data_IF_437543507981
#
_entry.id   IF_437543507981
#
_cell.length_a   1.000
_cell.length_b   1.000
_cell.length_c   1.000
_cell.angle_alpha   90.00
_cell.angle_beta   90.00
_cell.angle_gamma   90.00
#
_symmetry.space_group_name_H-M   'P 1'
#
loop_
_entity.id
_entity.type
_entity.pdbx_description
1 polymer ?
2 branched ?
3 non-polymer ?
4 non-polymer ?
5 water ?
#
# COMPACT_ATOMS: atom_id res chain seq x y z
N UNK A 4 -10.59 16.38 6.60
CA UNK A 4 -10.05 17.34 5.59
C UNK A 4 -9.49 16.72 4.30
N UNK A 5 -8.76 15.60 4.36
CA UNK A 5 -8.20 15.02 3.15
C UNK A 5 -9.23 14.57 2.13
N UNK A 6 -10.13 13.68 2.55
CA UNK A 6 -11.13 13.19 1.64
C UNK A 6 -12.15 14.25 1.32
N UNK A 7 -12.44 15.14 2.26
CA UNK A 7 -13.32 16.27 1.96
C UNK A 7 -12.74 17.11 0.82
N UNK A 8 -11.45 17.29 0.79
CA UNK A 8 -10.80 18.02 -0.27
C UNK A 8 -10.80 17.26 -1.61
N UNK A 9 -10.34 16.01 -1.61
CA UNK A 9 -10.11 15.30 -2.85
C UNK A 9 -11.29 14.53 -3.38
N UNK A 10 -12.10 14.01 -2.49
CA UNK A 10 -13.25 13.21 -2.87
C UNK A 10 -12.86 11.92 -3.58
N UNK A 11 -13.63 11.62 -4.60
CA UNK A 11 -13.43 10.41 -5.39
C UNK A 11 -12.14 10.50 -6.18
N UNK A 12 -11.25 9.53 -6.01
CA UNK A 12 -10.05 9.42 -6.78
C UNK A 12 -10.31 8.69 -8.07
N UNK A 13 -9.52 8.95 -9.08
CA UNK A 13 -9.60 8.26 -10.37
C UNK A 13 -8.25 8.27 -11.03
N UNK A 14 -8.08 7.53 -12.11
CA UNK A 14 -6.89 7.54 -12.91
C UNK A 14 -7.17 8.32 -14.16
N UNK A 15 -6.32 9.28 -14.49
CA UNK A 15 -6.36 10.08 -15.70
C UNK A 15 -5.06 9.99 -16.40
N UNK A 16 -5.01 9.39 -17.58
CA UNK A 16 -3.76 9.30 -18.32
C UNK A 16 -2.61 8.79 -17.49
N UNK A 17 -2.88 7.75 -16.72
CA UNK A 17 -1.78 7.04 -16.07
C UNK A 17 -1.36 7.63 -14.72
N UNK A 18 -2.12 8.59 -14.20
CA UNK A 18 -1.80 9.07 -12.90
C UNK A 18 -3.07 9.39 -12.05
N UNK A 19 -2.81 9.39 -10.76
CA UNK A 19 -3.86 9.51 -9.76
C UNK A 19 -4.31 10.94 -9.65
N UNK A 20 -5.60 11.19 -9.80
CA UNK A 20 -6.17 12.52 -9.71
C UNK A 20 -7.41 12.51 -8.82
N UNK A 21 -7.83 13.70 -8.40
CA UNK A 21 -9.01 13.81 -7.58
C UNK A 21 -10.21 14.22 -8.40
N UNK A 22 -11.26 14.60 -7.70
CA UNK A 22 -12.54 14.88 -8.28
C UNK A 22 -12.56 16.07 -9.24
N UNK A 23 -11.56 16.93 -9.16
CA UNK A 23 -11.40 18.05 -10.06
C UNK A 23 -10.30 17.78 -11.09
N UNK A 24 -9.78 16.58 -11.19
CA UNK A 24 -8.71 16.31 -12.12
C UNK A 24 -7.36 16.83 -11.72
N UNK A 25 -7.22 17.19 -10.45
CA UNK A 25 -5.95 17.66 -9.93
C UNK A 25 -5.06 16.46 -9.60
N UNK A 26 -3.77 16.57 -9.80
CA UNK A 26 -2.87 15.58 -9.25
C UNK A 26 -3.06 15.40 -7.74
N UNK A 27 -3.07 14.18 -7.28
CA UNK A 27 -2.98 13.95 -5.84
C UNK A 27 -1.94 12.90 -5.59
N UNK A 28 -1.21 13.15 -4.50
CA UNK A 28 -0.16 12.26 -4.07
C UNK A 28 -0.44 11.82 -2.64
N UNK A 29 -0.70 10.56 -2.43
CA UNK A 29 -0.95 10.02 -1.11
C UNK A 29 0.40 9.59 -0.56
N UNK A 30 0.62 9.92 0.74
CA UNK A 30 1.79 9.47 1.48
C UNK A 30 1.33 9.02 2.84
N UNK A 31 1.73 7.83 3.24
CA UNK A 31 1.33 7.33 4.52
C UNK A 31 2.14 6.12 4.94
N UNK A 32 1.54 5.41 5.92
CA UNK A 32 2.14 4.23 6.54
C UNK A 32 1.33 3.00 6.24
N UNK A 33 2.04 1.91 6.08
CA UNK A 33 1.48 0.55 6.18
C UNK A 33 1.64 0.01 7.58
N UNK A 34 0.60 -0.69 8.04
CA UNK A 34 0.79 -1.57 9.16
C UNK A 34 1.79 -2.64 8.80
N UNK A 35 2.30 -3.33 9.84
CA UNK A 35 2.92 -4.63 9.63
C UNK A 35 1.77 -5.65 9.52
N UNK A 36 2.02 -6.94 9.62
CA UNK A 36 0.95 -7.88 9.51
C UNK A 36 -0.04 -7.69 10.62
N UNK A 37 -1.32 -7.62 10.28
CA UNK A 37 -2.37 -7.34 11.25
C UNK A 37 -2.53 -8.46 12.26
N UNK A 38 -2.11 -9.67 11.93
CA UNK A 38 -2.18 -10.81 12.82
C UNK A 38 -1.07 -10.80 13.85
N UNK A 39 -0.09 -9.90 13.74
CA UNK A 39 1.06 -9.79 14.63
C UNK A 39 1.09 -8.49 15.40
N UNK A 40 0.89 -7.36 14.67
CA UNK A 40 1.11 -6.05 15.21
C UNK A 40 -0.11 -5.17 15.09
N UNK A 41 -1.28 -5.77 15.24
CA UNK A 41 -2.51 -5.06 15.20
C UNK A 41 -2.74 -4.04 16.28
N UNK A 42 -1.97 -4.09 17.38
CA UNK A 42 -2.17 -3.13 18.43
C UNK A 42 -1.90 -1.71 17.96
N UNK A 43 -1.08 -1.53 16.92
CA UNK A 43 -0.74 -0.21 16.40
C UNK A 43 -1.77 0.31 15.44
N UNK A 44 -2.82 -0.43 15.14
CA UNK A 44 -3.80 -0.05 14.13
C UNK A 44 -5.11 0.23 14.87
N UNK A 45 -5.45 1.51 15.05
CA UNK A 45 -6.60 1.91 15.83
C UNK A 45 -6.87 3.37 15.51
N UNK A 46 -8.03 3.87 15.92
CA UNK A 46 -8.36 5.26 15.64
C UNK A 46 -7.34 6.22 16.20
N UNK A 47 -6.89 6.02 17.43
CA UNK A 47 -6.01 6.99 18.05
C UNK A 47 -4.65 7.03 17.41
N UNK A 48 -4.07 5.90 17.05
CA UNK A 48 -2.77 5.92 16.35
C UNK A 48 -2.91 6.52 14.98
N UNK A 49 -4.00 6.21 14.27
CA UNK A 49 -4.15 6.76 12.95
C UNK A 49 -4.43 8.27 13.02
N UNK A 50 -5.15 8.72 14.02
CA UNK A 50 -5.38 10.16 14.21
C UNK A 50 -4.06 10.86 14.50
N UNK A 51 -3.20 10.26 15.32
CA UNK A 51 -1.88 10.82 15.60
C UNK A 51 -1.05 10.89 14.33
N UNK A 52 -1.06 9.82 13.54
CA UNK A 52 -0.35 9.87 12.26
C UNK A 52 -0.89 10.96 11.38
N UNK A 53 -2.19 11.14 11.31
CA UNK A 53 -2.77 12.19 10.50
C UNK A 53 -2.32 13.54 11.00
N UNK A 54 -2.42 13.80 12.29
CA UNK A 54 -2.24 15.13 12.86
C UNK A 54 -0.77 15.46 13.09
N UNK A 55 0.08 14.55 13.49
CA UNK A 55 1.46 14.79 13.78
C UNK A 55 2.37 14.48 12.60
N UNK A 56 2.11 13.46 11.82
CA UNK A 56 2.91 13.16 10.65
C UNK A 56 2.39 13.81 9.39
N UNK A 57 1.09 14.00 9.27
CA UNK A 57 0.52 14.45 8.02
C UNK A 57 0.09 13.36 7.05
N UNK A 58 -0.12 12.14 7.53
CA UNK A 58 -0.51 11.10 6.56
C UNK A 58 -1.84 11.42 5.93
N UNK A 59 -2.01 11.00 4.68
CA UNK A 59 -3.32 11.07 4.05
C UNK A 59 -3.82 9.71 3.55
N UNK A 60 -3.10 8.64 3.89
CA UNK A 60 -3.51 7.29 3.58
C UNK A 60 -2.90 6.37 4.64
N UNK A 61 -3.64 5.29 4.95
CA UNK A 61 -3.16 4.25 5.83
C UNK A 61 -3.39 2.90 5.15
N UNK A 62 -2.44 2.02 5.16
CA UNK A 62 -2.54 0.71 4.52
C UNK A 62 -2.64 -0.39 5.58
N UNK A 63 -3.71 -1.17 5.49
CA UNK A 63 -4.02 -2.28 6.38
C UNK A 63 -3.54 -3.60 5.74
N UNK A 64 -2.37 -4.07 6.19
CA UNK A 64 -1.71 -5.22 5.57
C UNK A 64 -2.21 -6.52 6.19
N UNK A 65 -3.25 -7.08 5.56
CA UNK A 65 -3.88 -8.29 6.04
C UNK A 65 -3.24 -9.50 5.37
N UNK A 66 -2.19 -10.04 6.01
CA UNK A 66 -1.62 -11.30 5.53
C UNK A 66 -2.70 -12.33 5.37
N UNK A 67 -2.56 -13.11 4.34
CA UNK A 67 -3.38 -14.27 4.05
C UNK A 67 -2.85 -15.51 4.72
N UNK A 68 -1.59 -15.78 4.47
CA UNK A 68 -0.86 -16.88 5.05
C UNK A 68 -0.16 -16.42 6.31
N UNK A 69 0.81 -17.16 6.79
CA UNK A 69 1.56 -16.75 7.94
C UNK A 69 0.70 -16.49 9.15
N UNK A 70 -0.35 -17.28 9.35
CA UNK A 70 -1.22 -17.10 10.49
C UNK A 70 -2.29 -15.99 10.34
N UNK A 71 -2.41 -15.47 9.15
CA UNK A 71 -3.35 -14.42 8.81
C UNK A 71 -4.73 -14.91 8.53
N UNK A 72 -5.40 -14.30 7.56
CA UNK A 72 -6.80 -14.45 7.36
C UNK A 72 -7.21 -15.86 7.03
N UNK A 73 -6.43 -16.61 6.29
CA UNK A 73 -6.84 -17.95 5.90
C UNK A 73 -7.02 -18.84 7.15
N UNK A 74 -6.10 -18.79 8.08
CA UNK A 74 -6.22 -19.58 9.31
C UNK A 74 -7.10 -18.92 10.37
N UNK A 75 -7.09 -17.61 10.52
CA UNK A 75 -7.83 -16.94 11.63
C UNK A 75 -8.44 -15.70 10.98
N UNK A 76 -9.65 -15.83 10.43
CA UNK A 76 -10.29 -14.70 9.79
C UNK A 76 -10.76 -13.62 10.69
N UNK A 77 -10.59 -13.74 11.99
CA UNK A 77 -10.96 -12.66 12.89
C UNK A 77 -10.13 -11.42 12.59
N UNK A 78 -9.00 -11.58 11.93
CA UNK A 78 -8.20 -10.45 11.51
C UNK A 78 -8.95 -9.49 10.58
N UNK A 79 -9.98 -9.93 9.87
CA UNK A 79 -10.78 -9.03 9.06
C UNK A 79 -11.41 -7.92 9.92
N UNK A 80 -11.66 -8.17 11.20
CA UNK A 80 -12.22 -7.13 12.01
C UNK A 80 -11.23 -6.01 12.24
N UNK A 81 -9.93 -6.29 12.25
CA UNK A 81 -8.93 -5.27 12.36
C UNK A 81 -8.88 -4.43 11.07
N UNK A 82 -9.05 -5.05 9.91
CA UNK A 82 -9.22 -4.29 8.67
C UNK A 82 -10.41 -3.36 8.76
N UNK A 83 -11.57 -3.86 9.23
CA UNK A 83 -12.75 -3.02 9.38
C UNK A 83 -12.49 -1.89 10.34
N UNK A 84 -11.77 -2.13 11.44
CA UNK A 84 -11.43 -1.10 12.38
C UNK A 84 -10.63 0.00 11.68
N UNK A 85 -9.66 -0.38 10.89
CA UNK A 85 -8.85 0.59 10.15
C UNK A 85 -9.68 1.38 9.16
N UNK A 86 -10.55 0.72 8.41
CA UNK A 86 -11.36 1.40 7.41
C UNK A 86 -12.30 2.38 8.11
N UNK A 87 -12.96 1.94 9.18
CA UNK A 87 -13.88 2.83 9.85
C UNK A 87 -13.13 4.00 10.46
N UNK A 88 -11.94 3.79 10.98
CA UNK A 88 -11.13 4.89 11.50
C UNK A 88 -10.79 5.87 10.37
N UNK A 89 -10.38 5.37 9.21
CA UNK A 89 -10.04 6.24 8.11
C UNK A 89 -11.23 7.06 7.68
N UNK A 90 -12.43 6.48 7.66
CA UNK A 90 -13.63 7.22 7.31
C UNK A 90 -13.89 8.29 8.34
N UNK A 91 -13.79 7.97 9.62
CA UNK A 91 -13.99 8.96 10.66
C UNK A 91 -12.93 10.08 10.62
N UNK A 92 -11.70 9.77 10.26
CA UNK A 92 -10.58 10.70 10.22
C UNK A 92 -10.48 11.40 8.88
N UNK A 93 -11.29 11.04 7.91
CA UNK A 93 -11.31 11.65 6.62
C UNK A 93 -10.00 11.45 5.85
N UNK A 94 -9.41 10.27 5.91
CA UNK A 94 -8.24 9.93 5.10
C UNK A 94 -8.54 8.71 4.26
N UNK A 95 -7.67 8.44 3.30
CA UNK A 95 -7.79 7.25 2.46
C UNK A 95 -7.23 6.01 3.21
N UNK A 96 -7.70 4.85 2.76
CA UNK A 96 -7.31 3.58 3.36
C UNK A 96 -7.18 2.53 2.30
N UNK A 97 -6.08 1.77 2.38
CA UNK A 97 -5.84 0.66 1.49
C UNK A 97 -6.12 -0.66 2.20
N UNK A 98 -7.02 -1.46 1.63
CA UNK A 98 -7.34 -2.79 2.09
C UNK A 98 -6.45 -3.76 1.30
N UNK A 99 -5.40 -4.30 1.94
CA UNK A 99 -4.36 -5.07 1.27
C UNK A 99 -4.51 -6.57 1.64
N UNK A 100 -4.85 -7.34 0.60
CA UNK A 100 -4.81 -8.83 0.59
C UNK A 100 -3.36 -9.22 0.44
N UNK A 101 -2.72 -9.44 1.59
CA UNK A 101 -1.28 -9.37 1.68
C UNK A 101 -0.63 -10.76 1.48
N UNK A 102 -0.63 -11.19 0.25
CA UNK A 102 0.04 -12.42 -0.14
C UNK A 102 1.54 -12.22 -0.08
N UNK A 103 2.27 -13.27 0.26
CA UNK A 103 3.74 -13.20 0.31
C UNK A 103 4.29 -14.64 0.20
N UNK A 104 4.24 -15.40 1.27
CA UNK A 104 4.69 -16.79 1.21
C UNK A 104 3.84 -17.59 0.23
N UNK A 105 2.56 -17.29 0.20
CA UNK A 105 1.58 -17.80 -0.75
C UNK A 105 1.79 -16.99 -2.02
N UNK A 106 2.81 -17.32 -2.78
CA UNK A 106 3.41 -16.42 -3.75
C UNK A 106 2.67 -16.26 -5.05
N UNK A 107 1.73 -17.19 -5.31
CA UNK A 107 0.85 -17.14 -6.47
C UNK A 107 -0.51 -16.67 -5.98
N UNK A 108 -1.05 -15.55 -6.48
CA UNK A 108 -2.34 -15.07 -5.99
C UNK A 108 -3.47 -16.05 -6.21
N UNK A 109 -3.30 -17.00 -7.11
CA UNK A 109 -4.34 -18.01 -7.34
C UNK A 109 -4.44 -19.02 -6.23
N UNK A 110 -3.52 -19.09 -5.29
CA UNK A 110 -3.64 -20.08 -4.21
C UNK A 110 -4.92 -19.90 -3.44
N UNK A 111 -5.27 -18.64 -3.11
CA UNK A 111 -6.44 -18.33 -2.30
C UNK A 111 -7.44 -17.47 -3.08
N UNK A 112 -7.57 -17.72 -4.38
CA UNK A 112 -8.43 -16.89 -5.22
C UNK A 112 -9.87 -16.92 -4.76
N UNK A 113 -10.41 -18.10 -4.44
CA UNK A 113 -11.80 -18.15 -4.05
C UNK A 113 -12.04 -17.32 -2.77
N UNK A 114 -11.13 -17.42 -1.85
CA UNK A 114 -11.22 -16.68 -0.61
C UNK A 114 -11.06 -15.16 -0.85
N UNK A 115 -10.18 -14.79 -1.76
CA UNK A 115 -9.96 -13.39 -2.07
C UNK A 115 -11.24 -12.80 -2.67
N UNK A 116 -11.89 -13.53 -3.57
CA UNK A 116 -13.12 -13.03 -4.18
C UNK A 116 -14.18 -12.83 -3.14
N UNK A 117 -14.37 -13.79 -2.23
CA UNK A 117 -15.33 -13.63 -1.15
C UNK A 117 -15.00 -12.45 -0.24
N UNK A 118 -13.75 -12.29 0.11
CA UNK A 118 -13.31 -11.18 0.97
C UNK A 118 -13.57 -9.82 0.31
N UNK A 119 -13.17 -9.71 -0.94
CA UNK A 119 -13.36 -8.43 -1.64
C UNK A 119 -14.82 -8.15 -1.97
N UNK A 120 -15.64 -9.20 -2.20
CA UNK A 120 -17.07 -8.97 -2.30
C UNK A 120 -17.58 -8.39 -1.02
N UNK A 121 -17.22 -8.92 0.14
CA UNK A 121 -17.71 -8.40 1.40
C UNK A 121 -17.20 -6.98 1.64
N UNK A 122 -15.93 -6.71 1.44
CA UNK A 122 -15.38 -5.38 1.71
C UNK A 122 -15.99 -4.33 0.79
N UNK A 123 -16.14 -4.62 -0.48
CA UNK A 123 -16.67 -3.66 -1.42
C UNK A 123 -18.18 -3.45 -1.21
N UNK A 124 -18.93 -4.47 -0.75
CA UNK A 124 -20.30 -4.23 -0.37
C UNK A 124 -20.37 -3.29 0.80
N UNK A 125 -19.57 -3.50 1.82
CA UNK A 125 -19.63 -2.71 3.00
C UNK A 125 -19.24 -1.26 2.74
N UNK A 126 -18.12 -1.07 2.03
CA UNK A 126 -17.46 0.23 1.97
C UNK A 126 -17.42 0.85 0.62
N UNK A 127 -17.98 0.25 -0.39
CA UNK A 127 -17.80 0.69 -1.75
C UNK A 127 -18.34 2.07 -2.07
N UNK A 128 -19.29 2.54 -1.29
CA UNK A 128 -19.83 3.87 -1.48
C UNK A 128 -18.96 4.99 -0.89
N UNK A 129 -17.91 4.66 -0.16
CA UNK A 129 -17.04 5.66 0.41
C UNK A 129 -15.84 5.90 -0.51
N UNK A 130 -15.49 7.15 -0.75
CA UNK A 130 -14.33 7.44 -1.61
C UNK A 130 -13.01 7.13 -0.95
N UNK A 131 -13.06 6.88 0.36
CA UNK A 131 -11.83 6.63 1.14
C UNK A 131 -11.10 5.36 0.74
N UNK A 132 -11.85 4.38 0.24
CA UNK A 132 -11.31 3.03 0.11
C UNK A 132 -10.56 2.80 -1.19
N UNK A 133 -9.40 2.14 -1.06
CA UNK A 133 -8.58 1.68 -2.14
C UNK A 133 -8.36 0.17 -1.92
N UNK A 134 -8.52 -0.65 -2.92
CA UNK A 134 -8.35 -2.09 -2.77
C UNK A 134 -7.02 -2.51 -3.32
N UNK A 135 -6.27 -3.37 -2.62
CA UNK A 135 -4.99 -3.88 -3.09
C UNK A 135 -5.12 -5.40 -3.10
N UNK A 136 -5.34 -5.97 -4.26
CA UNK A 136 -5.86 -7.34 -4.40
C UNK A 136 -4.81 -8.42 -4.29
N UNK A 137 -3.54 -8.15 -4.37
CA UNK A 137 -2.52 -9.19 -4.22
C UNK A 137 -1.17 -8.48 -3.99
N UNK A 138 -0.83 -8.29 -2.74
CA UNK A 138 0.39 -7.53 -2.36
C UNK A 138 1.59 -7.83 -3.23
N UNK A 139 2.14 -9.04 -3.17
CA UNK A 139 3.40 -9.37 -3.82
C UNK A 139 3.40 -10.79 -4.42
N UNK A 140 2.84 -10.91 -5.62
CA UNK A 140 3.19 -12.07 -6.44
C UNK A 140 4.71 -12.21 -6.47
N UNK A 141 5.23 -13.42 -6.39
CA UNK A 141 6.67 -13.61 -6.46
C UNK A 141 6.99 -15.03 -6.87
N UNK A 142 8.22 -15.25 -7.23
CA UNK A 142 8.68 -16.54 -7.73
C UNK A 142 8.90 -16.51 -9.20
N UNK A 143 9.81 -17.34 -9.71
CA UNK A 143 10.14 -17.36 -11.11
C UNK A 143 9.04 -17.77 -12.01
N UNK A 144 8.07 -18.48 -11.49
CA UNK A 144 6.99 -18.90 -12.39
C UNK A 144 5.62 -18.43 -11.92
N UNK A 145 5.62 -17.24 -11.34
CA UNK A 145 4.41 -16.47 -11.19
C UNK A 145 4.58 -15.28 -12.09
N UNK A 146 3.90 -15.22 -13.21
CA UNK A 146 4.09 -14.15 -14.17
C UNK A 146 2.79 -13.45 -14.42
N UNK A 147 2.92 -12.25 -15.02
CA UNK A 147 1.78 -11.43 -15.33
C UNK A 147 0.78 -12.19 -16.25
N UNK A 148 1.26 -12.72 -17.36
CA UNK A 148 0.36 -13.30 -18.33
C UNK A 148 -0.29 -14.60 -17.87
N UNK A 149 0.45 -15.47 -17.21
CA UNK A 149 -0.09 -16.78 -16.85
C UNK A 149 -0.90 -16.74 -15.56
N UNK A 150 -0.47 -15.95 -14.56
CA UNK A 150 -1.06 -16.04 -13.22
C UNK A 150 -1.70 -14.76 -12.73
N UNK A 151 -1.03 -13.59 -12.90
CA UNK A 151 -1.47 -12.39 -12.19
C UNK A 151 -2.60 -11.68 -12.90
N UNK A 152 -2.44 -11.43 -14.20
CA UNK A 152 -3.46 -10.72 -14.96
C UNK A 152 -4.80 -11.48 -14.91
N UNK A 153 -4.80 -12.83 -15.13
CA UNK A 153 -6.08 -13.54 -15.03
C UNK A 153 -6.68 -13.50 -13.64
N UNK A 154 -5.87 -13.52 -12.59
CA UNK A 154 -6.39 -13.36 -11.25
C UNK A 154 -7.10 -12.03 -11.11
N UNK A 155 -6.45 -10.96 -11.55
CA UNK A 155 -7.03 -9.62 -11.49
C UNK A 155 -8.33 -9.53 -12.30
N UNK A 156 -8.35 -10.17 -13.45
CA UNK A 156 -9.54 -10.14 -14.30
C UNK A 156 -10.69 -10.90 -13.68
N UNK A 157 -10.48 -11.76 -12.72
CA UNK A 157 -11.55 -12.39 -11.99
C UNK A 157 -11.94 -11.66 -10.76
N UNK A 158 -10.99 -11.05 -10.04
CA UNK A 158 -11.32 -10.36 -8.80
C UNK A 158 -11.91 -8.97 -9.06
N UNK A 159 -11.38 -8.25 -10.04
CA UNK A 159 -11.88 -6.89 -10.31
C UNK A 159 -13.38 -6.84 -10.57
N UNK A 160 -13.98 -7.74 -11.38
CA UNK A 160 -15.42 -7.66 -11.58
C UNK A 160 -16.20 -7.88 -10.31
N UNK A 161 -15.68 -8.67 -9.35
CA UNK A 161 -16.35 -8.87 -8.08
C UNK A 161 -16.45 -7.55 -7.32
N UNK A 162 -15.33 -6.81 -7.30
CA UNK A 162 -15.33 -5.47 -6.69
C UNK A 162 -16.26 -4.53 -7.46
N UNK A 163 -16.15 -4.52 -8.77
CA UNK A 163 -16.88 -3.55 -9.58
C UNK A 163 -18.36 -3.75 -9.50
N UNK A 164 -18.84 -4.94 -9.21
CA UNK A 164 -20.26 -5.19 -9.05
C UNK A 164 -20.78 -4.39 -7.89
N UNK A 165 -19.97 -4.12 -6.86
CA UNK A 165 -20.39 -3.36 -5.69
C UNK A 165 -19.85 -1.92 -5.69
N UNK A 166 -18.74 -1.66 -6.37
CA UNK A 166 -17.97 -0.41 -6.28
C UNK A 166 -17.39 -0.13 -7.63
N UNK A 167 -18.14 0.60 -8.47
CA UNK A 167 -17.73 0.79 -9.84
C UNK A 167 -16.53 1.68 -10.03
N UNK A 168 -16.14 2.46 -9.03
CA UNK A 168 -15.19 3.55 -9.28
C UNK A 168 -13.93 3.60 -8.44
N UNK A 169 -13.85 2.99 -7.27
CA UNK A 169 -12.67 3.20 -6.45
C UNK A 169 -11.43 2.53 -7.02
N UNK A 170 -10.28 3.03 -6.65
CA UNK A 170 -9.01 2.54 -7.17
C UNK A 170 -8.74 1.11 -6.72
N UNK A 171 -8.21 0.35 -7.64
CA UNK A 171 -7.70 -1.01 -7.38
C UNK A 171 -6.23 -1.06 -7.73
N UNK A 172 -5.41 -1.44 -6.76
CA UNK A 172 -3.97 -1.64 -6.94
C UNK A 172 -3.73 -3.13 -7.19
N UNK A 173 -3.02 -3.46 -8.23
CA UNK A 173 -2.73 -4.84 -8.62
C UNK A 173 -1.23 -5.12 -8.55
N UNK A 174 -0.87 -6.13 -7.78
CA UNK A 174 0.52 -6.51 -7.64
C UNK A 174 1.11 -7.02 -8.94
N UNK A 175 2.45 -7.01 -8.97
CA UNK A 175 3.18 -7.44 -10.14
C UNK A 175 4.25 -8.46 -9.78
N UNK A 176 4.87 -9.06 -10.80
CA UNK A 176 5.80 -10.12 -10.55
C UNK A 176 7.05 -9.68 -9.83
N UNK A 177 7.78 -10.66 -9.31
CA UNK A 177 9.05 -10.41 -8.60
C UNK A 177 8.86 -9.44 -7.45
N UNK A 178 7.93 -9.79 -6.56
CA UNK A 178 7.62 -8.99 -5.39
C UNK A 178 7.18 -7.57 -5.78
N UNK A 179 6.27 -7.52 -6.73
CA UNK A 179 5.77 -6.23 -7.21
C UNK A 179 6.90 -5.32 -7.69
N UNK A 180 7.79 -5.90 -8.47
CA UNK A 180 8.80 -5.12 -9.20
C UNK A 180 8.50 -5.07 -10.70
N UNK A 181 7.88 -6.09 -11.26
CA UNK A 181 7.79 -6.25 -12.72
C UNK A 181 6.65 -5.45 -13.35
N UNK A 182 6.65 -4.16 -13.10
CA UNK A 182 5.70 -3.27 -13.62
C UNK A 182 5.81 -3.10 -15.15
N UNK A 183 7.00 -3.34 -15.68
CA UNK A 183 7.20 -3.25 -17.12
C UNK A 183 6.39 -4.33 -17.83
N UNK A 184 6.32 -5.53 -17.31
CA UNK A 184 5.53 -6.59 -17.95
C UNK A 184 4.07 -6.24 -17.89
N UNK A 185 3.58 -5.76 -16.76
CA UNK A 185 2.20 -5.39 -16.64
C UNK A 185 1.91 -4.23 -17.61
N UNK A 186 2.81 -3.27 -17.71
CA UNK A 186 2.59 -2.12 -18.56
C UNK A 186 2.48 -2.49 -20.05
N UNK A 187 3.14 -3.58 -20.44
CA UNK A 187 3.08 -4.05 -21.82
C UNK A 187 1.80 -4.86 -22.08
N UNK A 188 0.97 -5.13 -21.08
CA UNK A 188 -0.20 -5.97 -21.22
C UNK A 188 -1.21 -5.56 -20.18
N UNK A 189 -1.65 -4.33 -20.27
CA UNK A 189 -2.42 -3.72 -19.21
C UNK A 189 -3.83 -4.26 -19.10
N UNK A 190 -4.38 -4.20 -17.90
CA UNK A 190 -5.79 -4.44 -17.65
C UNK A 190 -6.64 -3.39 -18.33
N UNK A 191 -7.88 -3.74 -18.64
CA UNK A 191 -8.84 -2.80 -19.26
C UNK A 191 -9.48 -1.85 -18.27
N UNK A 192 -9.65 -2.23 -17.01
CA UNK A 192 -10.34 -1.39 -16.07
C UNK A 192 -9.61 -0.02 -15.97
N UNK A 193 -10.33 1.08 -16.11
CA UNK A 193 -9.68 2.38 -16.15
C UNK A 193 -9.13 2.87 -14.82
N UNK A 194 -9.59 2.34 -13.71
CA UNK A 194 -9.16 2.84 -12.41
C UNK A 194 -8.32 1.83 -11.68
N UNK A 195 -7.35 1.29 -12.35
CA UNK A 195 -6.39 0.40 -11.74
C UNK A 195 -5.00 1.03 -11.76
N UNK A 196 -4.19 0.62 -10.82
CA UNK A 196 -2.79 0.99 -10.71
C UNK A 196 -2.01 -0.25 -10.49
N UNK A 197 -0.76 -0.30 -10.85
CA UNK A 197 0.09 -1.45 -10.61
C UNK A 197 1.03 -1.14 -9.48
N UNK A 198 1.25 -2.10 -8.59
CA UNK A 198 2.11 -1.89 -7.45
C UNK A 198 3.57 -2.00 -7.86
N UNK A 199 4.38 -1.11 -7.26
CA UNK A 199 5.83 -1.22 -7.30
C UNK A 199 6.36 -1.09 -5.86
N UNK A 200 7.16 -2.06 -5.44
CA UNK A 200 7.70 -2.12 -4.09
C UNK A 200 9.22 -2.15 -4.14
N UNK A 201 9.88 -1.47 -3.19
CA UNK A 201 11.33 -1.49 -3.14
C UNK A 201 11.86 -1.35 -1.72
N UNK A 202 13.13 -1.66 -1.59
CA UNK A 202 13.92 -1.40 -0.37
C UNK A 202 15.08 -0.48 -0.72
N UNK A 203 15.24 0.60 0.02
CA UNK A 203 16.29 1.55 -0.27
C UNK A 203 17.67 0.99 -0.19
N UNK A 204 17.87 0.00 0.66
CA UNK A 204 19.18 -0.62 0.79
C UNK A 204 19.48 -1.69 -0.23
N UNK A 205 18.58 -1.95 -1.15
CA UNK A 205 18.67 -3.04 -2.10
C UNK A 205 18.49 -2.59 -3.55
N UNK A 206 17.58 -1.69 -3.82
CA UNK A 206 17.13 -1.40 -5.17
C UNK A 206 17.59 -0.03 -5.58
N UNK A 207 17.99 0.07 -6.85
CA UNK A 207 18.59 1.28 -7.37
C UNK A 207 18.10 1.71 -8.71
N UNK A 208 19.02 2.29 -9.48
CA UNK A 208 18.64 2.99 -10.69
C UNK A 208 17.98 2.11 -11.76
N UNK A 209 18.40 0.87 -11.86
CA UNK A 209 17.80 0.02 -12.88
C UNK A 209 16.32 -0.21 -12.61
N UNK A 210 15.89 -0.25 -11.34
CA UNK A 210 14.46 -0.33 -11.06
C UNK A 210 13.75 0.98 -11.21
N UNK A 211 14.42 2.10 -10.93
CA UNK A 211 13.82 3.39 -11.29
C UNK A 211 13.55 3.45 -12.81
N UNK A 212 14.51 2.98 -13.59
CA UNK A 212 14.32 2.98 -15.03
C UNK A 212 13.18 2.05 -15.44
N UNK A 213 13.00 0.93 -14.76
CA UNK A 213 11.93 -0.01 -15.05
C UNK A 213 10.57 0.64 -14.76
N UNK A 214 10.46 1.36 -13.63
CA UNK A 214 9.25 2.10 -13.34
C UNK A 214 8.98 3.16 -14.42
N UNK A 215 10.02 3.89 -14.84
CA UNK A 215 9.84 4.88 -15.88
C UNK A 215 9.36 4.21 -17.20
N UNK A 216 9.87 3.05 -17.52
CA UNK A 216 9.36 2.33 -18.73
C UNK A 216 7.86 2.09 -18.56
N UNK A 217 7.43 1.61 -17.40
CA UNK A 217 6.03 1.35 -17.19
C UNK A 217 5.20 2.63 -17.32
N UNK A 218 5.67 3.70 -16.69
CA UNK A 218 4.97 4.94 -16.78
C UNK A 218 4.86 5.43 -18.25
N UNK A 219 5.92 5.19 -18.99
CA UNK A 219 5.96 5.58 -20.42
C UNK A 219 4.92 4.79 -21.24
N UNK A 220 4.47 3.64 -20.80
CA UNK A 220 3.43 2.88 -21.52
C UNK A 220 2.05 3.33 -21.10
N UNK A 221 1.94 4.32 -20.24
CA UNK A 221 0.69 4.85 -19.78
C UNK A 221 0.07 4.16 -18.55
N UNK A 222 0.81 3.28 -17.92
CA UNK A 222 0.39 2.58 -16.72
C UNK A 222 0.50 3.51 -15.50
N UNK A 223 -0.46 3.45 -14.59
CA UNK A 223 -0.36 4.11 -13.31
C UNK A 223 0.31 3.23 -12.28
N UNK A 224 1.13 3.83 -11.43
CA UNK A 224 1.93 3.06 -10.47
C UNK A 224 1.69 3.59 -9.07
N UNK A 225 1.42 2.71 -8.12
CA UNK A 225 1.32 3.09 -6.70
C UNK A 225 2.40 2.35 -5.95
N UNK A 226 3.27 3.09 -5.24
CA UNK A 226 4.33 2.47 -4.47
C UNK A 226 3.77 2.06 -3.12
N UNK A 227 2.97 0.98 -3.12
CA UNK A 227 2.16 0.67 -1.98
C UNK A 227 2.92 0.07 -0.80
N UNK A 228 4.19 -0.22 -0.97
CA UNK A 228 5.04 -0.66 0.13
C UNK A 228 6.48 -0.36 -0.24
N UNK A 229 7.21 0.27 0.67
CA UNK A 229 8.65 0.42 0.50
C UNK A 229 9.31 0.52 1.85
N UNK A 230 10.56 0.12 1.91
CA UNK A 230 11.33 0.16 3.15
C UNK A 230 12.61 0.98 3.03
N UNK A 231 13.04 1.49 4.17
CA UNK A 231 14.28 2.27 4.25
C UNK A 231 15.50 1.38 4.45
N UNK A 232 15.31 0.14 4.87
CA UNK A 232 16.36 -0.80 5.11
C UNK A 232 16.77 -1.50 3.83
N UNK A 233 17.68 -2.45 3.93
CA UNK A 233 17.89 -3.43 2.87
C UNK A 233 16.81 -4.50 3.03
N UNK A 234 16.50 -5.20 1.95
CA UNK A 234 15.56 -6.32 2.04
C UNK A 234 16.03 -7.37 3.01
N UNK A 235 17.35 -7.58 3.13
CA UNK A 235 17.89 -8.54 4.07
C UNK A 235 17.68 -8.14 5.50
N UNK A 236 17.49 -6.86 5.79
CA UNK A 236 17.41 -6.35 7.15
C UNK A 236 18.75 -6.14 7.80
N UNK A 237 19.85 -6.29 7.07
CA UNK A 237 21.20 -6.14 7.60
C UNK A 237 21.74 -4.74 7.27
N UNK A 238 22.55 -4.21 8.16
CA UNK A 238 23.28 -3.00 7.91
C UNK A 238 22.58 -1.70 8.24
N UNK A 239 21.44 -1.73 8.90
CA UNK A 239 20.77 -0.53 9.31
C UNK A 239 19.83 0.04 8.25
N UNK A 240 19.66 1.32 8.27
CA UNK A 240 18.84 2.00 7.27
C UNK A 240 19.73 2.68 6.24
N UNK A 241 19.17 2.93 5.07
CA UNK A 241 19.87 3.43 3.89
C UNK A 241 19.16 4.68 3.44
N UNK A 242 19.31 5.76 4.23
CA UNK A 242 18.50 6.96 4.04
C UNK A 242 18.99 7.86 2.94
N UNK A 243 20.27 7.73 2.59
CA UNK A 243 20.79 8.41 1.42
C UNK A 243 20.01 7.94 0.18
N UNK A 244 20.03 6.64 -0.04
CA UNK A 244 19.28 6.07 -1.18
C UNK A 244 17.79 6.23 -0.96
N UNK A 245 17.27 6.20 0.26
CA UNK A 245 15.85 6.44 0.44
C UNK A 245 15.48 7.82 -0.08
N UNK A 246 16.30 8.83 0.20
CA UNK A 246 16.00 10.17 -0.26
C UNK A 246 16.02 10.24 -1.82
N UNK A 247 16.93 9.51 -2.44
CA UNK A 247 16.94 9.40 -3.91
C UNK A 247 15.58 8.89 -4.38
N UNK A 248 15.07 7.84 -3.74
CA UNK A 248 13.75 7.29 -4.11
C UNK A 248 12.64 8.28 -3.78
N UNK A 249 12.67 8.99 -2.65
CA UNK A 249 11.65 9.98 -2.31
C UNK A 249 11.61 11.02 -3.42
N UNK A 250 12.77 11.53 -3.83
CA UNK A 250 12.81 12.55 -4.87
C UNK A 250 12.26 12.00 -6.18
N UNK A 251 12.64 10.78 -6.54
CA UNK A 251 12.14 10.10 -7.74
C UNK A 251 10.62 10.07 -7.70
N UNK A 252 10.05 9.62 -6.59
CA UNK A 252 8.60 9.55 -6.47
C UNK A 252 7.96 10.92 -6.54
N UNK A 253 8.54 11.92 -5.90
CA UNK A 253 7.96 13.27 -5.96
C UNK A 253 7.96 13.84 -7.39
N UNK A 254 9.02 13.60 -8.11
CA UNK A 254 9.12 14.12 -9.49
C UNK A 254 8.09 13.48 -10.40
N UNK A 255 7.58 12.30 -10.08
CA UNK A 255 6.57 11.60 -10.87
C UNK A 255 5.23 11.61 -10.17
N UNK A 256 5.14 12.36 -9.07
CA UNK A 256 4.02 12.49 -8.16
C UNK A 256 3.48 11.10 -7.72
N UNK A 257 4.32 10.11 -7.54
CA UNK A 257 3.87 8.77 -7.15
C UNK A 257 3.47 8.71 -5.69
N UNK A 258 2.32 8.10 -5.43
CA UNK A 258 1.84 7.84 -4.08
C UNK A 258 2.60 6.65 -3.46
N UNK A 259 2.65 6.68 -2.12
CA UNK A 259 3.38 5.64 -1.41
C UNK A 259 2.92 5.40 -0.01
N UNK A 260 3.21 4.19 0.48
CA UNK A 260 3.06 3.79 1.85
C UNK A 260 4.34 3.11 2.31
N UNK A 261 4.85 3.54 3.47
CA UNK A 261 6.08 3.00 4.02
C UNK A 261 5.81 1.81 4.92
N UNK A 262 6.67 0.82 4.80
CA UNK A 262 6.70 -0.39 5.63
C UNK A 262 7.70 -0.21 6.75
N UNK A 263 7.31 -0.21 8.04
CA UNK A 263 5.94 -0.41 8.52
C UNK A 263 5.80 0.20 9.92
N UNK A 264 4.55 0.34 10.32
CA UNK A 264 4.20 0.90 11.62
C UNK A 264 4.16 -0.21 12.65
N UNK A 265 5.30 -0.50 13.23
CA UNK A 265 5.44 -1.49 14.28
C UNK A 265 6.66 -1.11 15.14
N UNK A 266 6.69 -1.70 16.34
CA UNK A 266 7.80 -1.61 17.25
C UNK A 266 8.72 -2.83 17.17
N UNK A 267 8.54 -3.70 16.21
CA UNK A 267 9.46 -4.81 16.03
C UNK A 267 10.88 -4.31 15.93
N UNK A 268 11.83 -5.05 16.49
CA UNK A 268 13.22 -4.75 16.37
C UNK A 268 13.80 -5.15 15.00
N UNK A 269 13.45 -4.45 13.97
CA UNK A 269 14.00 -4.60 12.63
C UNK A 269 14.14 -3.18 12.06
N UNK A 270 15.08 -3.02 11.16
CA UNK A 270 15.46 -1.68 10.71
C UNK A 270 14.36 -0.95 9.94
N UNK A 271 13.47 -1.63 9.26
CA UNK A 271 12.39 -0.95 8.58
C UNK A 271 11.27 -0.48 9.49
N UNK A 272 11.21 -0.99 10.71
CA UNK A 272 10.13 -0.62 11.62
C UNK A 272 10.22 0.86 11.97
N UNK A 273 9.09 1.53 12.05
CA UNK A 273 9.04 2.97 12.33
C UNK A 273 9.17 3.31 13.81
N UNK A 274 8.89 2.39 14.70
CA UNK A 274 8.78 2.67 16.13
C UNK A 274 9.81 1.86 16.88
N UNK A 275 10.22 2.37 18.02
CA UNK A 275 11.08 1.64 18.95
C UNK A 275 10.27 0.69 19.81
N UNK A 276 10.86 -0.45 20.18
CA UNK A 276 10.21 -1.40 21.10
C UNK A 276 9.59 -0.68 22.27
N UNK A 277 8.33 -0.97 22.54
CA UNK A 277 7.64 -0.38 23.63
C UNK A 277 6.84 0.85 23.31
N UNK A 278 6.90 1.38 22.08
CA UNK A 278 6.20 2.60 21.75
C UNK A 278 4.72 2.49 22.00
N UNK A 279 4.09 3.56 22.40
CA UNK A 279 2.69 3.50 22.77
C UNK A 279 1.80 3.10 21.60
N UNK A 280 0.98 2.07 21.71
CA UNK A 280 0.19 1.65 20.55
C UNK A 280 -0.85 2.63 20.06
N UNK A 281 -1.25 3.59 20.89
CA UNK A 281 -2.28 4.56 20.52
C UNK A 281 -1.69 5.91 20.13
N UNK A 282 -0.39 5.98 19.87
CA UNK A 282 0.22 7.20 19.33
C UNK A 282 0.71 8.11 20.40
N UNK A 283 0.86 9.39 20.06
CA UNK A 283 1.37 10.38 20.98
C UNK A 283 2.85 10.18 21.20
N UNK A 284 3.59 9.65 20.24
CA UNK A 284 4.96 9.27 20.42
C UNK A 284 5.87 10.44 20.71
N UNK A 285 6.81 10.24 21.60
CA UNK A 285 7.93 11.14 21.76
C UNK A 285 8.96 10.85 20.66
N UNK A 286 9.94 11.74 20.50
CA UNK A 286 10.93 11.50 19.48
C UNK A 286 11.71 10.24 19.81
N UNK A 287 11.83 9.88 21.08
CA UNK A 287 12.57 8.69 21.49
C UNK A 287 11.81 7.40 21.14
N UNK A 288 10.53 7.48 20.88
CA UNK A 288 9.72 6.32 20.52
C UNK A 288 9.78 6.03 19.01
N UNK A 289 10.38 6.91 18.20
CA UNK A 289 10.53 6.63 16.76
C UNK A 289 11.88 6.06 16.49
N UNK A 290 11.95 5.09 15.58
CA UNK A 290 13.21 4.55 15.18
C UNK A 290 13.90 5.48 14.19
N UNK A 291 15.13 5.21 13.78
CA UNK A 291 15.73 6.02 12.72
C UNK A 291 14.89 6.07 11.43
N UNK A 292 14.35 4.91 11.04
CA UNK A 292 13.45 4.86 9.89
C UNK A 292 12.24 5.75 10.09
N UNK A 293 11.58 5.61 11.25
CA UNK A 293 10.38 6.37 11.53
C UNK A 293 10.67 7.87 11.55
N UNK A 294 11.78 8.26 12.12
CA UNK A 294 12.15 9.66 12.22
C UNK A 294 12.22 10.28 10.81
N UNK A 295 12.90 9.56 9.90
CA UNK A 295 13.04 9.99 8.50
C UNK A 295 11.70 10.04 7.80
N UNK A 296 10.93 8.94 7.88
CA UNK A 296 9.66 8.88 7.15
C UNK A 296 8.71 9.97 7.62
N UNK A 297 8.64 10.17 8.95
CA UNK A 297 7.81 11.23 9.51
C UNK A 297 8.20 12.59 8.91
N UNK A 298 9.50 12.86 8.84
CA UNK A 298 9.94 14.15 8.23
C UNK A 298 9.51 14.23 6.77
N UNK A 299 9.62 13.14 6.04
CA UNK A 299 9.22 13.14 4.62
C UNK A 299 7.74 13.48 4.49
N UNK A 300 6.89 12.95 5.33
CA UNK A 300 5.46 13.25 5.22
C UNK A 300 5.15 14.65 5.75
N UNK A 301 5.80 15.06 6.82
CA UNK A 301 5.54 16.40 7.33
C UNK A 301 5.86 17.50 6.39
N UNK A 302 6.97 17.31 5.66
CA UNK A 302 7.45 18.44 4.89
C UNK A 302 6.59 18.66 3.66
N UNK A 303 5.60 17.87 3.35
CA UNK A 303 4.62 18.18 2.30
C UNK A 303 3.18 18.29 2.81
N UNK A 304 3.01 18.32 4.14
CA UNK A 304 1.71 18.39 4.79
C UNK A 304 1.17 19.85 4.93
#
# INVERSE_FOLDING_TARGET
>A
DDYSVVEEHGQLSISNGELVNERGEQVQLKGMSSHGLQWYGQFVNYESMKWLRDDWGINVFRAAMYTSSGGYIDDPSVKEKVKEAVEAAIDLDIYVIIDWHILSDNDPNIYKEEAKDFFDEMSELYGDYPNVIYEIANEPNGSDVTWGNQIKPYAEEVIPIIRNNDPNNIIIVGTGTWSQDVHHAADNQLADPNVMYAFHFYAGTHGQNLRDQVDYALDQGAAIFVSEWGTSAATGDGGVFLDEAQVWIDFMDERNLSWANWSLTHKDESSAALMPGANPTGGWTEAELSPSGTFVREKIRESA
#
